data_IF_690663293594
#
_entry.id   IF_690663293594
#
_cell.length_a   1.000
_cell.length_b   1.000
_cell.length_c   1.000
_cell.angle_alpha   90.00
_cell.angle_beta   90.00
_cell.angle_gamma   90.00
#
_symmetry.space_group_name_H-M   'P 1'
#
loop_
_entity.id
_entity.type
_entity.pdbx_description
1 polymer ?
#
# COMPACT_ATOMS: atom_id res chain seq x y z
N UNK A 1 18.08 24.86 0.06
CA UNK A 1 18.22 23.41 0.16
C UNK A 1 18.30 22.47 1.31
N UNK A 2 17.82 21.99 1.57
CA UNK A 2 17.37 21.20 2.86
C UNK A 2 18.61 20.40 3.28
N UNK A 3 19.58 20.20 3.51
CA UNK A 3 20.58 19.60 4.45
C UNK A 3 20.18 18.11 4.54
N UNK A 4 20.45 16.75 3.31
CA UNK A 4 20.70 15.79 3.81
C UNK A 4 20.91 15.20 5.13
N UNK A 5 20.37 14.41 5.95
CA UNK A 5 20.67 13.67 7.56
C UNK A 5 22.12 12.69 6.83
N UNK A 6 22.70 12.88 8.03
CA UNK A 6 23.49 11.59 7.79
C UNK A 6 23.15 9.92 7.79
N UNK A 7 22.52 10.36 8.44
CA UNK A 7 21.62 8.73 8.59
C UNK A 7 19.65 8.72 7.82
N UNK A 8 19.41 7.65 7.68
CA UNK A 8 18.50 7.16 7.56
C UNK A 8 17.49 7.46 8.19
N UNK A 9 16.37 8.04 8.51
CA UNK A 9 15.72 8.31 9.79
C UNK A 9 14.13 7.10 9.17
N UNK A 10 14.07 6.13 8.93
CA UNK A 10 12.63 5.36 8.46
C UNK A 10 11.40 6.03 9.02
N UNK A 11 11.21 6.22 10.46
CA UNK A 11 10.10 6.58 11.60
C UNK A 11 9.42 7.88 10.78
N UNK A 12 10.35 8.72 11.08
CA UNK A 12 9.74 10.58 10.55
C UNK A 12 9.44 10.25 8.80
N UNK A 13 10.13 9.26 7.76
CA UNK A 13 10.06 9.19 6.49
C UNK A 13 8.59 8.55 6.60
N UNK A 14 8.35 7.43 6.81
CA UNK A 14 7.45 6.28 6.95
C UNK A 14 5.70 7.13 7.61
N UNK A 15 6.00 7.87 8.89
CA UNK A 15 5.15 8.36 9.24
C UNK A 15 4.62 9.71 7.92
N UNK A 16 5.72 10.57 7.51
CA UNK A 16 5.30 11.18 6.34
C UNK A 16 4.33 10.98 5.12
N UNK A 17 5.09 9.44 4.45
CA UNK A 17 4.38 9.18 3.42
C UNK A 17 2.88 8.63 3.41
N UNK A 18 2.66 7.84 4.72
CA UNK A 18 1.76 7.42 5.05
C UNK A 18 0.67 8.49 5.20
N UNK A 19 0.71 9.26 6.00
CA UNK A 19 -0.32 10.55 5.69
C UNK A 19 -0.42 11.25 4.57
N UNK A 20 0.59 11.68 3.78
CA UNK A 20 0.32 12.04 2.19
C UNK A 20 -0.33 11.21 1.22
N UNK A 21 -0.14 9.76 1.39
CA UNK A 21 -0.43 8.91 0.84
C UNK A 21 -2.40 9.11 1.22
N UNK A 22 -2.62 9.12 2.36
CA UNK A 22 -4.21 9.03 2.99
C UNK A 22 -4.58 10.07 2.81
N UNK A 23 -4.15 11.31 2.49
CA UNK A 23 -4.08 12.28 2.16
C UNK A 23 -4.97 12.78 0.49
N UNK A 24 -3.83 11.99 -0.42
CA UNK A 24 -4.21 12.10 -1.65
C UNK A 24 -5.39 10.91 -2.36
N UNK A 25 -5.50 9.80 -1.29
CA UNK A 25 -7.07 9.00 -1.80
C UNK A 25 -6.21 7.63 -2.47
N UNK A 26 -5.03 7.60 -2.11
CA UNK A 26 -3.94 6.75 -2.95
C UNK A 26 -4.69 5.77 -3.09
N UNK A 27 -5.34 4.90 -2.09
CA UNK A 27 -5.33 3.39 -1.76
C UNK A 27 -7.07 3.44 -2.10
N UNK A 28 -7.76 4.23 -2.41
CA UNK A 28 -9.04 3.88 -3.32
C UNK A 28 -9.18 3.40 -4.59
N UNK A 29 -9.72 2.78 -4.86
CA UNK A 29 -10.25 2.17 -6.10
C UNK A 29 -11.33 2.71 -6.67
N UNK A 30 -11.77 3.43 -7.72
CA UNK A 30 -12.66 4.32 -8.37
C UNK A 30 -13.57 2.90 -9.44
N UNK A 31 -14.76 2.45 -9.18
CA UNK A 31 -15.68 1.40 -9.94
C UNK A 31 -16.12 2.28 -11.15
N UNK A 32 -15.83 3.55 -11.45
CA UNK A 32 -16.36 4.11 -13.29
C UNK A 32 -15.08 4.21 -13.88
N UNK A 33 -13.57 3.55 -13.69
CA UNK A 33 -12.73 4.09 -13.88
C UNK A 33 -12.72 3.13 -15.40
N UNK A 34 -12.19 4.27 -16.42
CA UNK A 34 -11.81 2.71 -17.81
C UNK A 34 -10.96 2.33 -18.06
N UNK A 35 -9.79 2.24 -16.70
CA UNK A 35 -8.61 1.66 -16.77
C UNK A 35 -8.80 -0.03 -17.27
N UNK A 36 -7.98 -0.50 -16.99
CA UNK A 36 -7.98 -2.46 -16.99
C UNK A 36 -8.03 -2.78 -15.30
N UNK A 37 -8.90 -3.43 -14.73
CA UNK A 37 -9.31 -3.60 -13.89
C UNK A 37 -7.82 -4.46 -12.91
N UNK A 38 -7.89 -4.48 -11.91
CA UNK A 38 -6.95 -5.58 -11.03
C UNK A 38 -7.02 -5.22 -9.84
N UNK A 39 -7.63 -6.90 -9.08
CA UNK A 39 -8.28 -6.88 -7.82
C UNK A 39 -7.49 -8.10 -7.42
N UNK A 40 -6.90 -7.71 -5.81
CA UNK A 40 -6.48 -8.93 -4.69
C UNK A 40 -7.31 -8.74 -3.39
N UNK A 41 -7.86 -9.81 -2.92
CA UNK A 41 -8.55 -10.00 -1.70
C UNK A 41 -7.56 -10.33 -0.78
N UNK A 42 -7.49 -9.85 0.36
CA UNK A 42 -7.29 -10.61 1.28
C UNK A 42 -8.30 -11.68 1.92
N UNK A 43 -7.68 -12.88 2.71
CA UNK A 43 -8.71 -13.48 2.93
C UNK A 43 -9.28 -12.92 4.50
N UNK A 44 -10.42 -12.41 4.97
CA UNK A 44 -10.66 -11.79 6.22
C UNK A 44 -9.52 -12.38 7.41
N UNK A 45 -9.74 -11.49 7.99
CA UNK A 45 -8.20 -11.81 8.95
C UNK A 45 -9.34 -13.13 9.86
N UNK A 46 -9.14 -13.90 10.19
CA UNK A 46 -9.51 -14.55 12.15
C UNK A 46 -8.68 -13.82 12.79
N UNK A 47 -9.72 -12.76 13.12
CA UNK A 47 -9.39 -12.21 14.58
C UNK A 47 -9.70 -13.39 15.89
N UNK A 48 -7.85 -14.02 15.81
CA UNK A 48 -8.17 -14.81 17.18
C UNK A 48 -6.77 -13.84 17.64
N UNK A 49 -5.68 -13.14 17.25
CA UNK A 49 -4.54 -12.85 17.56
C UNK A 49 -3.71 -11.63 17.01
N UNK A 50 -2.36 -11.27 17.29
CA UNK A 50 -1.52 -10.67 16.92
C UNK A 50 -1.06 -10.81 15.70
N UNK A 51 -0.15 -9.77 14.53
CA UNK A 51 -0.19 -10.14 13.53
C UNK A 51 1.75 -10.64 13.84
N UNK A 52 1.99 -12.23 13.32
CA UNK A 52 2.57 -12.72 13.22
C UNK A 52 4.15 -11.99 11.43
N UNK A 53 5.40 -12.47 11.51
CA UNK A 53 5.62 -12.56 10.10
C UNK A 53 5.57 -12.80 8.75
N UNK A 54 4.67 -14.18 9.29
CA UNK A 54 3.55 -14.54 7.97
C UNK A 54 2.71 -13.77 7.06
N UNK A 55 2.03 -12.75 7.92
CA UNK A 55 1.23 -11.72 7.94
C UNK A 55 1.86 -10.58 6.70
N UNK A 56 3.01 -10.45 7.52
CA UNK A 56 3.73 -9.32 6.66
C UNK A 56 4.10 -9.70 5.47
N UNK A 57 4.76 -11.37 5.44
CA UNK A 57 5.20 -11.40 4.11
C UNK A 57 3.86 -11.53 2.77
N UNK A 58 2.78 -11.95 3.11
CA UNK A 58 1.91 -12.18 2.82
C UNK A 58 1.03 -10.58 2.12
N UNK A 59 0.86 -9.95 3.32
CA UNK A 59 0.79 -8.44 3.23
C UNK A 59 1.56 -7.67 2.11
N UNK A 60 3.17 -7.85 2.46
CA UNK A 60 4.00 -6.96 1.48
C UNK A 60 4.35 -7.97 -0.18
N UNK A 61 3.86 -9.04 -0.26
CA UNK A 61 3.60 -9.60 -1.51
C UNK A 61 2.43 -8.94 -2.39
N UNK A 62 1.28 -8.72 -2.06
CA UNK A 62 0.49 -8.24 -2.55
C UNK A 62 0.13 -6.65 -2.56
N UNK A 63 1.10 -6.19 -1.86
CA UNK A 63 0.83 -4.44 -1.85
C UNK A 63 2.10 -4.40 -2.84
N UNK A 64 2.94 -5.00 -2.96
CA UNK A 64 4.01 -5.00 -4.12
C UNK A 64 3.18 -5.03 -5.48
N UNK A 65 2.53 -5.98 -5.68
CA UNK A 65 1.58 -6.45 -6.77
C UNK A 65 1.01 -5.34 -7.09
N UNK A 66 0.26 -5.06 -6.31
CA UNK A 66 -1.05 -4.04 -6.27
C UNK A 66 -0.18 -2.33 -6.40
N UNK A 67 0.77 -1.70 -5.76
CA UNK A 67 1.27 -1.13 -6.18
C UNK A 67 1.97 -1.18 -8.20
N UNK A 68 2.44 -2.29 -8.73
CA UNK A 68 3.13 -2.58 -9.72
C UNK A 68 1.84 -2.53 -10.59
N UNK A 69 0.64 -3.03 -10.08
CA UNK A 69 -0.54 -2.65 -11.59
C UNK A 69 -0.66 -1.14 -11.60
N UNK A 70 -0.70 -0.38 -10.64
CA UNK A 70 -0.99 0.92 -10.53
C UNK A 70 -0.07 1.87 -11.21
N UNK A 71 1.39 1.63 -11.36
CA UNK A 71 2.20 1.93 -11.80
C UNK A 71 2.20 1.31 -13.92
N UNK A 72 1.19 -0.01 -13.98
CA UNK A 72 1.25 -0.16 -15.17
C UNK A 72 -0.39 0.20 -15.82
N UNK A 73 -0.61 1.18 -15.04
CA UNK A 73 -1.88 1.93 -15.46
C UNK A 73 -3.55 1.14 -15.07
N UNK A 74 -3.51 -0.03 -14.42
CA UNK A 74 -4.61 -0.14 -14.00
C UNK A 74 -5.45 0.17 -13.12
N UNK A 75 -6.34 0.41 -12.90
CA UNK A 75 -7.25 0.52 -11.77
C UNK A 75 -7.13 -1.10 -10.71
N UNK A 76 -7.03 -0.30 -9.22
CA UNK A 76 -6.49 -1.65 -8.26
C UNK A 76 -7.13 -0.72 -7.30
N UNK A 77 -7.45 -2.20 -7.00
CA UNK A 77 -9.14 -2.94 -5.54
C UNK A 77 -8.07 -3.62 -4.75
N UNK A 78 -7.36 -3.75 -3.60
CA UNK A 78 -6.55 -4.55 -2.43
C UNK A 78 -7.43 -4.05 -1.70
N UNK A 79 -8.38 -5.88 -1.19
CA UNK A 79 -9.39 -5.55 -0.43
C UNK A 79 -9.03 -6.49 0.59
#
# INVERSE_FOLDING_TARGET
>A
MSELGKAYEPQAVEEKWYAAWLAADCFKADESSTKEPYSIVIPPPNVTGILHLGHVLNNAIQDILARRARQKGKEVLWL
#
